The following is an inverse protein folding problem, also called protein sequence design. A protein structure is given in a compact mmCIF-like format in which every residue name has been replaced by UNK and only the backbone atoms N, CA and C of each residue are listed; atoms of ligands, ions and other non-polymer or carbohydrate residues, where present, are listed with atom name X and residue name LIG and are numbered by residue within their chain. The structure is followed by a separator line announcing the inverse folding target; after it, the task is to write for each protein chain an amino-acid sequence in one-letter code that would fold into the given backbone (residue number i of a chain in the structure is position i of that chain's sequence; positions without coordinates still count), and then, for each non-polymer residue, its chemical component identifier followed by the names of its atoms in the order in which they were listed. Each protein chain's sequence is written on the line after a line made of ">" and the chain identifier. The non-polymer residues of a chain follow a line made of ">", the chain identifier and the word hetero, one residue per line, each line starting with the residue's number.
data_IF_725887484760
#
_entry.id   IF_725887484760
#
_cell.length_a   1.000
_cell.length_b   1.000
_cell.length_c   1.000
_cell.angle_alpha   90.00
_cell.angle_beta   90.00
_cell.angle_gamma   90.00
#
_symmetry.space_group_name_H-M   'P 1'
#
loop_
_entity.id
_entity.type
_entity.pdbx_description
1 polymer ?
#
# COMPACT_ATOMS: atom_id res chain seq x y z
N UNK A 1 7.97 6.69 -2.86
CA UNK A 1 9.33 6.53 -3.18
C UNK A 1 9.96 5.05 -3.16
N UNK A 2 10.78 4.49 -4.08
CA UNK A 2 11.46 3.57 -3.21
C UNK A 2 12.76 3.85 -2.64
N UNK A 3 13.34 4.94 -2.70
CA UNK A 3 14.77 5.43 -2.07
C UNK A 3 14.36 6.33 -0.31
N UNK A 4 15.25 6.32 -0.22
CA UNK A 4 15.21 7.42 1.03
C UNK A 4 14.98 9.27 0.77
N UNK A 5 15.88 9.46 -0.30
CA UNK A 5 15.55 10.62 -0.66
C UNK A 5 14.40 11.14 -1.79
N UNK A 6 13.69 10.30 -2.14
CA UNK A 6 12.23 9.99 -2.92
C UNK A 6 11.36 10.15 -1.58
N UNK A 7 11.71 9.61 -0.71
CA UNK A 7 10.73 9.81 0.42
C UNK A 7 10.53 11.28 1.18
N UNK A 8 12.07 11.77 1.09
CA UNK A 8 12.36 12.81 1.98
C UNK A 8 11.66 13.94 1.23
N UNK A 9 11.38 13.86 0.04
CA UNK A 9 10.78 14.80 -0.96
C UNK A 9 9.33 14.41 -0.82
N UNK A 10 8.88 13.18 -0.63
CA UNK A 10 7.69 13.50 -1.02
C UNK A 10 6.58 13.60 0.08
N UNK A 11 7.14 12.55 1.63
CA UNK A 11 6.57 13.03 2.95
C UNK A 11 6.36 14.45 3.52
N UNK A 12 7.20 15.33 3.25
CA UNK A 12 6.98 16.99 3.20
C UNK A 12 6.43 17.74 2.77
N UNK A 13 6.19 17.09 1.39
CA UNK A 13 5.20 17.64 0.48
C UNK A 13 3.91 17.45 0.75
N UNK A 14 3.55 16.27 1.09
CA UNK A 14 1.75 15.55 1.28
C UNK A 14 1.73 16.29 2.65
N UNK A 15 2.80 16.16 3.61
CA UNK A 15 2.45 16.30 4.81
C UNK A 15 1.91 18.18 5.12
N UNK A 16 2.79 19.07 4.01
CA UNK A 16 2.59 20.66 4.12
C UNK A 16 1.68 20.83 2.95
N UNK A 17 1.18 19.96 2.32
CA UNK A 17 0.09 20.39 1.03
C UNK A 17 -1.43 20.20 1.66
N UNK A 18 -1.30 18.60 2.47
CA UNK A 18 -2.52 17.75 2.50
C UNK A 18 -3.09 17.71 4.16
N UNK A 19 -1.88 17.61 4.68
CA UNK A 19 -2.06 17.66 6.69
C UNK A 19 -2.20 19.30 7.07
N UNK A 20 -1.29 19.59 7.33
CA UNK A 20 -1.02 21.09 7.37
C UNK A 20 -2.30 21.65 7.09
N UNK A 21 -2.68 21.63 5.85
CA UNK A 21 -3.90 22.68 5.66
C UNK A 21 -5.23 22.01 6.00
N UNK A 22 -5.41 20.64 6.75
CA UNK A 22 -6.09 20.06 7.00
C UNK A 22 -6.62 20.90 8.42
N UNK A 23 -7.54 21.30 8.88
CA UNK A 23 -8.34 22.35 10.29
C UNK A 23 -8.46 20.98 11.31
N UNK A 24 -7.17 21.67 12.67
CA UNK A 24 -6.98 21.11 13.26
C UNK A 24 -6.20 19.69 13.80
N UNK A 25 -5.66 19.68 12.89
CA UNK A 25 -4.46 18.48 12.87
C UNK A 25 -3.00 18.72 13.58
N UNK A 26 -2.68 17.99 13.39
CA UNK A 26 -1.32 17.92 14.20
C UNK A 26 -0.29 16.27 13.49
N UNK A 27 1.01 16.55 13.34
CA UNK A 27 1.78 15.30 13.11
C UNK A 27 2.79 15.16 13.73
N UNK A 28 2.95 14.05 14.10
CA UNK A 28 3.26 13.21 15.05
C UNK A 28 4.83 11.72 14.25
N UNK A 29 5.59 11.75 14.83
CA UNK A 29 6.38 10.57 14.15
C UNK A 29 5.53 8.72 14.61
N UNK A 30 5.59 8.88 13.59
CA UNK A 30 4.80 7.09 13.66
C UNK A 30 6.18 6.10 13.99
N UNK A 31 6.84 6.05 13.77
CA UNK A 31 8.25 5.17 13.96
C UNK A 31 9.67 5.64 14.49
N UNK A 32 9.49 6.01 15.81
CA UNK A 32 9.81 7.23 16.57
C UNK A 32 11.11 6.30 17.13
N UNK A 33 11.33 4.79 17.24
CA UNK A 33 12.44 4.11 17.34
C UNK A 33 13.15 3.20 16.09
N UNK A 34 12.88 3.72 15.35
CA UNK A 34 14.02 3.56 13.91
C UNK A 34 15.16 4.14 14.39
N UNK A 35 16.09 3.77 13.85
CA UNK A 35 17.51 4.53 13.79
C UNK A 35 17.65 5.79 12.65
N UNK A 36 16.93 5.35 11.14
CA UNK A 36 16.97 6.52 9.83
C UNK A 36 15.53 7.12 10.72
N UNK A 37 16.03 8.56 10.12
CA UNK A 37 15.21 9.85 10.54
C UNK A 37 14.88 10.37 9.58
N UNK A 38 14.18 11.12 9.24
CA UNK A 38 14.00 12.01 7.63
C UNK A 38 13.61 13.24 8.66
N UNK A 39 14.41 14.77 8.14
CA UNK A 39 13.67 15.90 8.08
C UNK A 39 12.20 16.45 7.88
N UNK A 40 11.25 16.27 8.46
CA UNK A 40 9.87 16.78 8.62
C UNK A 40 9.53 18.01 8.68
N UNK A 41 9.69 18.40 10.11
CA UNK A 41 9.20 20.02 11.03
C UNK A 41 10.04 20.67 10.29
N UNK A 42 11.39 20.30 10.06
CA UNK A 42 12.59 20.85 10.32
C UNK A 42 12.77 22.58 8.33
N UNK A 43 11.62 22.03 7.80
CA UNK A 43 11.07 21.98 6.37
C UNK A 43 9.57 22.80 6.12
N UNK A 44 8.85 22.40 6.76
CA UNK A 44 7.56 22.81 6.95
C UNK A 44 7.41 24.08 7.88
N UNK A 45 8.09 23.96 9.00
CA UNK A 45 8.45 25.43 9.87
C UNK A 45 8.47 26.56 9.35
N UNK A 46 9.15 26.53 8.04
CA UNK A 46 9.54 28.01 7.27
C UNK A 46 8.22 28.90 6.56
N UNK A 47 7.41 27.94 6.79
CA UNK A 47 5.50 28.61 6.33
C UNK A 47 5.14 29.11 7.84
N UNK A 48 6.04 29.75 8.71
CA UNK A 48 5.53 29.86 9.76
C UNK A 48 6.16 31.03 9.78
N UNK A 49 7.19 32.00 8.65
CA UNK A 49 8.02 32.95 8.11
C UNK A 49 8.41 33.74 9.15
N UNK A 50 9.11 33.00 10.34
CA UNK A 50 9.78 33.59 11.90
C UNK A 50 9.51 33.62 12.31
N UNK A 51 7.86 33.41 12.91
CA UNK A 51 7.11 33.00 13.76
C UNK A 51 6.90 31.47 14.34
N UNK A 52 7.41 30.58 14.12
CA UNK A 52 7.64 29.29 14.25
C UNK A 52 7.89 28.88 15.69
N UNK A 53 7.74 28.49 16.63
CA UNK A 53 8.59 27.98 17.49
C UNK A 53 8.76 26.19 17.92
N UNK A 54 9.93 26.13 18.41
CA UNK A 54 10.42 24.83 18.87
C UNK A 54 10.02 25.04 19.89
N UNK A 55 9.48 23.77 20.23
CA UNK A 55 9.51 22.77 21.53
C UNK A 55 9.73 21.51 21.69
N UNK A 56 11.09 21.38 22.84
CA UNK A 56 11.49 19.98 23.37
C UNK A 56 10.72 19.47 24.10
N UNK A 57 9.81 17.85 24.26
CA UNK A 57 9.27 17.04 25.57
C UNK A 57 9.94 15.66 25.37
N UNK A 58 10.43 15.48 26.55
CA UNK A 58 11.60 14.40 26.39
C UNK A 58 12.76 14.49 25.86
N UNK A 59 12.96 13.63 24.75
CA UNK A 59 13.97 13.48 23.74
C UNK A 59 13.31 14.13 22.62
N UNK A 60 12.30 14.15 22.24
CA UNK A 60 11.25 15.20 21.24
C UNK A 60 11.08 16.71 20.75
N UNK A 61 12.01 16.70 19.29
CA UNK A 61 11.42 17.85 18.99
C UNK A 61 10.55 18.15 17.87
N UNK A 62 9.44 19.11 18.36
CA UNK A 62 8.40 19.48 17.60
C UNK A 62 8.68 21.27 17.49
N UNK A 63 7.92 21.02 16.45
CA UNK A 63 7.40 22.74 15.48
C UNK A 63 6.07 22.92 15.78
N UNK A 64 6.08 24.27 16.58
CA UNK A 64 4.13 24.94 16.53
C UNK A 64 4.45 25.97 15.22
N UNK A 65 3.82 25.69 14.30
CA UNK A 65 3.65 26.73 13.34
C UNK A 65 2.49 27.21 13.30
N UNK A 66 2.66 29.24 13.39
CA UNK A 66 0.82 29.76 13.43
C UNK A 66 0.55 29.70 12.00
N UNK A 67 -0.61 28.93 11.95
CA UNK A 67 -2.06 29.49 11.24
C UNK A 67 -3.33 29.92 11.18
N UNK A 68 -4.20 29.94 10.37
CA UNK A 68 -5.32 30.46 11.01
C UNK A 68 -6.10 30.01 11.59
N UNK A 69 -5.94 28.64 12.25
CA UNK A 69 -6.73 27.98 13.31
C UNK A 69 -6.18 27.98 14.62
N UNK A 70 -5.23 28.88 14.53
CA UNK A 70 -4.09 28.19 15.63
C UNK A 70 -2.91 28.01 15.33
N UNK A 71 -2.59 27.25 15.52
CA UNK A 71 -0.77 25.86 15.16
C UNK A 71 -0.87 24.54 14.77
N UNK A 72 -0.55 24.82 13.75
CA UNK A 72 0.26 23.40 13.05
C UNK A 72 1.24 22.73 14.25
N UNK A 73 1.45 21.59 14.42
CA UNK A 73 2.56 20.98 15.79
C UNK A 73 2.84 20.05 14.66
N UNK A 74 4.13 19.61 14.56
CA UNK A 74 4.50 18.77 13.31
C UNK A 74 6.07 18.25 14.45
N UNK A 75 6.70 17.03 14.28
CA UNK A 75 7.38 16.59 14.94
C UNK A 75 8.72 16.96 13.76
N UNK A 76 10.17 17.62 14.18
CA UNK A 76 11.16 17.76 13.55
C UNK A 76 11.16 16.82 12.36
N UNK A 77 11.70 15.62 12.87
CA UNK A 77 12.05 14.20 11.93
C UNK A 77 10.75 13.01 12.53
N UNK A 78 10.60 12.37 11.56
CA UNK A 78 10.07 11.14 11.14
C UNK A 78 10.67 9.95 11.15
N UNK A 79 10.96 9.13 11.41
CA UNK A 79 11.48 7.83 11.56
C UNK A 79 10.94 6.95 10.30
N UNK A 80 12.19 6.25 9.54
CA UNK A 80 11.96 5.24 8.27
C UNK A 80 12.14 4.05 8.60
N UNK A 81 12.07 2.84 7.86
CA UNK A 81 12.17 1.52 7.86
C UNK A 81 11.86 0.80 7.11
N UNK A 82 12.85 0.08 6.38
CA UNK A 82 12.73 -0.90 5.58
C UNK A 82 11.11 -1.96 5.55
N UNK A 83 10.13 -1.73 4.53
CA UNK A 83 9.49 -2.18 4.76
C UNK A 83 9.49 -3.31 3.24
N UNK A 84 8.14 -3.99 3.20
CA UNK A 84 7.70 -4.72 2.21
C UNK A 84 6.41 -4.75 0.92
N UNK A 85 6.59 -4.49 0.30
CA UNK A 85 5.75 -3.83 -0.97
C UNK A 85 5.34 -4.84 -2.13
N UNK A 86 4.39 -5.18 -1.96
CA UNK A 86 3.30 -5.56 -3.76
C UNK A 86 2.98 -6.94 -3.25
N UNK A 87 2.93 -7.19 -1.85
CA UNK A 87 2.38 -8.35 -1.54
C UNK A 87 0.97 -8.47 -1.95
N UNK A 88 0.30 -9.59 -2.73
CA UNK A 88 -0.89 -9.07 -3.49
C UNK A 88 -1.64 -10.63 -3.36
N UNK A 89 -2.97 -10.58 -3.70
CA UNK A 89 -3.45 -11.60 -4.33
C UNK A 89 -4.86 -11.52 -5.53
N UNK A 90 -5.12 -12.33 -6.70
CA UNK A 90 -5.91 -11.79 -7.65
C UNK A 90 -7.13 -12.79 -7.32
N UNK A 91 -8.27 -11.77 -7.37
CA UNK A 91 -9.43 -12.66 -6.71
C UNK A 91 -10.05 -12.80 -8.09
N UNK A 92 -10.38 -14.24 -8.29
CA UNK A 92 -11.40 -14.46 -10.00
C UNK A 92 -12.65 -14.95 -9.72
N UNK A 93 -13.82 -14.22 -10.51
CA UNK A 93 -15.04 -14.49 -10.18
C UNK A 93 -15.60 -14.97 -11.56
N UNK A 94 -17.01 -15.99 -11.45
CA UNK A 94 -18.25 -16.04 -12.74
C UNK A 94 -18.84 -14.14 -13.43
N UNK A 95 -18.22 -12.92 -13.01
CA UNK A 95 -18.90 -12.00 -13.23
C UNK A 95 -18.19 -11.23 -12.52
N UNK A 96 -18.48 -9.66 -13.23
CA UNK A 96 -17.97 -8.75 -12.50
C UNK A 96 -18.58 -8.24 -11.26
N UNK A 97 -19.45 -8.00 -11.37
CA UNK A 97 -20.40 -7.94 -9.56
C UNK A 97 -19.89 -8.68 -8.56
N UNK A 98 -19.91 -9.81 -8.91
CA UNK A 98 -18.84 -11.04 -7.91
C UNK A 98 -17.70 -11.04 -7.48
N UNK A 99 -16.96 -10.38 -8.73
CA UNK A 99 -15.52 -10.24 -8.26
C UNK A 99 -15.54 -8.77 -7.78
N UNK A 100 -15.90 -7.80 -8.28
CA UNK A 100 -16.22 -6.76 -7.25
C UNK A 100 -16.86 -6.85 -5.70
N UNK A 101 -18.16 -7.41 -5.35
CA UNK A 101 -18.17 -7.67 -3.82
C UNK A 101 -17.04 -8.19 -3.51
N UNK A 102 -16.34 -9.44 -3.48
CA UNK A 102 -15.00 -9.93 -3.05
C UNK A 102 -13.90 -9.51 -2.99
N UNK A 103 -13.67 -8.52 -3.58
CA UNK A 103 -12.53 -7.46 -3.78
C UNK A 103 -12.95 -6.61 -2.58
N UNK A 104 -14.13 -6.11 -2.52
CA UNK A 104 -14.75 -5.00 -1.55
C UNK A 104 -14.30 -5.85 -0.75
N UNK A 105 -14.49 -6.96 0.12
CA UNK A 105 -14.86 -7.88 0.97
C UNK A 105 -13.23 -7.91 1.93
N UNK A 106 -12.66 -8.44 0.41
CA UNK A 106 -10.86 -8.26 0.93
C UNK A 106 -10.04 -7.04 1.39
N UNK A 107 -10.59 -5.64 0.56
CA UNK A 107 -10.09 -4.81 1.39
C UNK A 107 -10.53 -4.07 2.53
N UNK A 108 -11.91 -3.89 2.43
CA UNK A 108 -12.46 -3.50 3.67
C UNK A 108 -11.95 -4.60 5.24
N UNK A 109 -11.45 -5.73 4.98
CA UNK A 109 -10.74 -6.39 6.06
C UNK A 109 -9.59 -6.23 6.60
N UNK A 110 -8.87 -5.48 5.87
CA UNK A 110 -7.49 -4.75 5.74
C UNK A 110 -7.72 -3.80 6.96
N UNK A 111 -8.75 -2.76 6.51
CA UNK A 111 -9.02 -1.26 7.48
C UNK A 111 -8.58 -1.76 8.62
N UNK A 112 -9.12 -3.05 9.87
CA UNK A 112 -7.94 -2.74 10.92
C UNK A 112 -6.89 -3.25 11.14
N UNK A 113 -6.88 -4.31 10.05
CA UNK A 113 -5.29 -4.42 10.10
C UNK A 113 -3.97 -3.54 10.42
N UNK A 114 -3.71 -3.80 11.28
CA UNK A 114 -2.05 -2.66 11.84
C UNK A 114 -0.65 -3.28 11.13
N UNK A 115 0.22 -2.40 10.43
CA UNK A 115 1.21 -2.02 9.85
C UNK A 115 1.19 -2.78 8.21
N UNK A 116 0.04 -2.49 7.80
CA UNK A 116 0.07 -2.62 6.79
C UNK A 116 -1.02 -1.51 5.53
N UNK A 117 -0.72 -1.73 4.14
CA UNK A 117 -1.82 -0.42 3.82
C UNK A 117 -2.61 -1.04 2.42
N UNK A 118 -3.69 -0.85 1.49
CA UNK A 118 -3.72 -1.18 0.35
C UNK A 118 -3.84 -0.02 -0.63
N UNK A 119 -2.96 0.32 -1.28
CA UNK A 119 -2.26 1.60 -1.95
C UNK A 119 -2.96 2.12 -2.93
N UNK A 120 -4.10 1.06 -3.90
CA UNK A 120 -4.86 1.30 -4.74
C UNK A 120 -6.10 2.31 -4.79
N UNK A 121 -6.92 2.42 -5.57
CA UNK A 121 -7.78 3.41 -5.41
C UNK A 121 -9.21 2.07 -4.86
N UNK A 122 -9.66 1.95 -3.04
CA UNK A 122 -10.43 1.61 -2.83
C UNK A 122 -9.78 0.00 -2.25
N UNK A 123 -8.20 0.17 -2.21
CA UNK A 123 -7.71 -0.82 -2.34
C UNK A 123 -6.81 -1.57 -3.29
N UNK A 124 -8.03 -1.94 -4.48
CA UNK A 124 -8.33 -2.52 -5.49
C UNK A 124 -7.71 -1.94 -6.63
N UNK A 125 -6.93 -2.83 -7.17
CA UNK A 125 -6.00 -2.41 -9.00
C UNK A 125 -7.27 -3.95 -9.56
N UNK A 126 -7.68 -2.65 -10.62
CA UNK A 126 -8.36 -3.31 -11.81
C UNK A 126 -7.60 -3.65 -13.03
N UNK A 127 -6.26 -3.32 -13.50
CA UNK A 127 -5.60 -3.08 -14.64
C UNK A 127 -4.71 -4.01 -14.62
N UNK A 128 -4.26 -4.68 -13.24
CA UNK A 128 -2.95 -5.63 -13.52
C UNK A 128 -1.94 -5.10 -14.18
N UNK A 129 -0.53 -5.65 -13.54
CA UNK A 129 0.67 -5.23 -14.92
C UNK A 129 1.37 -6.15 -14.80
N UNK A 130 2.35 -6.42 -15.91
CA UNK A 130 3.27 -7.43 -16.22
C UNK A 130 4.65 -6.53 -16.47
N UNK A 131 5.80 -6.64 -15.60
CA UNK A 131 7.18 -6.52 -15.85
C UNK A 131 7.38 -6.16 -18.27
N UNK A 132 7.73 -4.91 -18.19
CA UNK A 132 8.03 -5.15 -19.80
C UNK A 132 6.50 -5.15 -20.54
N UNK A 133 6.96 -4.65 -21.97
CA UNK A 133 5.93 -4.34 -22.80
C UNK A 133 6.53 -5.02 -24.05
N UNK A 134 5.40 -4.60 -25.06
CA UNK A 134 5.94 -5.06 -26.73
C UNK A 134 6.29 -3.65 -27.41
N UNK A 135 5.70 -2.65 -26.35
CA UNK A 135 6.33 -1.71 -26.64
C UNK A 135 7.43 -1.19 -26.46
N UNK A 136 8.21 -0.71 -27.18
CA UNK A 136 9.57 -0.14 -26.35
C UNK A 136 9.27 0.80 -25.65
N UNK A 137 10.10 0.84 -24.73
CA UNK A 137 10.75 1.97 -23.75
C UNK A 137 9.50 1.84 -22.78
N UNK A 138 8.26 0.94 -22.79
CA UNK A 138 7.40 1.03 -21.62
C UNK A 138 7.86 -0.19 -20.73
N UNK A 139 8.00 0.39 -19.31
CA UNK A 139 8.47 -0.60 -18.36
C UNK A 139 7.30 -1.50 -17.47
N UNK A 140 6.44 -1.21 -18.06
CA UNK A 140 5.30 -2.11 -17.41
C UNK A 140 4.10 -2.19 -18.43
N UNK A 141 3.76 -3.25 -18.29
CA UNK A 141 1.97 -3.24 -19.68
C UNK A 141 0.86 -4.67 -19.13
N UNK A 142 -0.12 -4.36 -19.75
CA UNK A 142 -1.16 -5.40 -19.06
C UNK A 142 -1.09 -6.53 -18.64
N UNK A 143 -1.21 -7.56 -17.37
CA UNK A 143 -1.13 -8.82 -17.23
C UNK A 143 -2.65 -9.67 -17.84
N UNK A 144 -1.68 -9.69 -19.40
CA UNK A 144 -2.28 -10.41 -20.32
C UNK A 144 -2.92 -11.30 -19.83
N UNK A 145 -2.29 -12.45 -19.04
CA UNK A 145 -2.62 -13.54 -18.71
C UNK A 145 -4.10 -13.50 -18.21
N UNK A 146 -3.96 -12.64 -17.39
CA UNK A 146 -5.29 -12.31 -16.35
C UNK A 146 -6.37 -11.37 -17.14
N UNK A 147 -6.72 -11.27 -18.24
CA UNK A 147 -7.31 -10.40 -19.13
C UNK A 147 -8.43 -11.62 -19.58
N UNK A 148 -9.43 -11.90 -18.83
CA UNK A 148 -10.74 -12.06 -19.36
C UNK A 148 -11.26 -11.73 -21.30
N UNK A 149 -10.66 -10.95 -21.54
CA UNK A 149 -11.16 -10.32 -22.45
C UNK A 149 -10.28 -11.34 -23.95
N UNK A 150 -8.65 -11.62 -23.01
CA UNK A 150 -8.21 -12.23 -23.76
C UNK A 150 -7.74 -13.69 -24.26
N UNK A 151 -8.79 -14.42 -23.20
CA UNK A 151 -8.59 -15.91 -22.94
C UNK A 151 -8.26 -16.60 -23.61
N UNK A 152 -8.85 -16.34 -25.20
CA UNK A 152 -8.76 -17.13 -26.33
C UNK A 152 -7.40 -16.57 -27.17
N UNK A 153 -6.77 -15.56 -26.94
CA UNK A 153 -5.66 -15.20 -27.70
C UNK A 153 -4.21 -15.02 -26.93
N UNK A 154 -4.15 -15.82 -25.19
CA UNK A 154 -2.90 -16.11 -24.96
C UNK A 154 -3.15 -16.79 -24.01
N UNK A 155 -2.16 -17.46 -23.44
CA UNK A 155 -2.30 -18.75 -22.58
C UNK A 155 -2.61 -17.71 -21.15
N UNK A 156 -3.65 -18.28 -20.78
CA UNK A 156 -4.57 -17.72 -19.69
C UNK A 156 -4.04 -18.40 -18.35
N UNK A 157 -4.05 -17.21 -17.26
CA UNK A 157 -4.02 -17.47 -15.64
C UNK A 157 -5.07 -17.87 -15.20
N UNK A 158 -6.36 -17.29 -15.91
CA UNK A 158 -7.52 -17.45 -15.33
C UNK A 158 -8.06 -19.05 -15.21
N UNK A 159 -8.80 -18.65 -14.13
CA UNK A 159 -9.90 -20.48 -13.81
C UNK A 159 -11.11 -20.01 -15.16
N UNK A 160 -11.30 -21.05 -15.89
CA UNK A 160 -11.95 -21.62 -17.04
C UNK A 160 -13.10 -20.52 -16.83
N UNK A 161 -14.16 -20.81 -15.66
CA UNK A 161 -14.94 -20.00 -15.63
C UNK A 161 -15.25 -18.92 -14.97
N UNK A 162 -13.88 -18.17 -14.61
CA UNK A 162 -13.41 -16.43 -14.47
C UNK A 162 -13.87 -15.36 -15.34
N UNK A 163 -14.93 -14.49 -15.25
CA UNK A 163 -14.98 -13.74 -16.28
C UNK A 163 -15.19 -12.27 -15.79
N UNK A 164 -14.59 -12.30 -14.43
CA UNK A 164 -13.57 -10.92 -13.83
C UNK A 164 -12.64 -11.34 -13.11
N UNK A 165 -11.53 -10.46 -12.97
CA UNK A 165 -10.72 -10.56 -12.02
C UNK A 165 -9.96 -9.17 -11.57
N UNK A 166 -10.08 -8.86 -10.37
CA UNK A 166 -9.51 -8.08 -9.43
C UNK A 166 -7.98 -7.87 -8.79
N UNK A 167 -6.98 -7.65 -8.50
CA UNK A 167 -6.30 -7.68 -7.49
C UNK A 167 -6.11 -7.07 -6.26
N UNK A 168 -5.88 -7.12 -5.20
CA UNK A 168 -5.36 -6.53 -3.87
C UNK A 168 -4.31 -6.55 -4.17
N UNK A 169 -3.41 -5.18 -3.78
CA UNK A 169 -2.26 -5.15 -3.73
C UNK A 169 -1.61 -4.71 -1.72
N UNK A 170 -0.75 -5.33 -1.42
CA UNK A 170 -0.71 -4.96 0.11
C UNK A 170 0.73 -4.73 0.30
N UNK A 171 0.93 -3.31 0.70
CA UNK A 171 2.37 -3.14 1.24
C UNK A 171 2.35 -3.09 2.80
N UNK A 172 3.41 -3.07 3.36
CA UNK A 172 3.15 -3.44 4.86
C UNK A 172 5.01 -3.14 5.54
N UNK A 173 5.24 -3.05 7.01
CA UNK A 173 6.02 -2.43 7.38
C UNK A 173 6.83 -3.60 7.71
N UNK A 174 6.42 -5.19 7.90
CA UNK A 174 7.35 -6.04 7.18
C UNK A 174 6.88 -7.15 6.50
N UNK A 175 7.62 -8.56 6.48
CA UNK A 175 7.12 -9.75 5.85
C UNK A 175 6.03 -10.28 6.74
N UNK A 176 6.27 -10.36 7.95
CA UNK A 176 5.09 -11.53 8.62
C UNK A 176 3.70 -10.59 8.75
N UNK A 177 3.49 -9.00 8.85
CA UNK A 177 2.65 -8.45 8.49
C UNK A 177 1.64 -8.20 6.91
N UNK A 178 2.62 -8.48 5.89
CA UNK A 178 2.10 -8.66 4.70
C UNK A 178 1.45 -9.85 4.73
N UNK A 179 2.08 -10.93 4.92
CA UNK A 179 1.73 -12.53 5.02
C UNK A 179 0.39 -12.69 5.70
N UNK A 180 0.43 -11.84 7.04
CA UNK A 180 -0.71 -11.83 7.47
C UNK A 180 -2.19 -11.57 6.99
N UNK A 181 -1.58 -10.18 6.55
CA UNK A 181 -2.71 -9.82 5.73
C UNK A 181 -3.42 -10.09 4.54
N UNK A 182 -2.44 -10.68 3.63
CA UNK A 182 -2.58 -11.53 2.48
C UNK A 182 -3.67 -12.86 3.12
N UNK A 183 -3.29 -13.44 4.21
CA UNK A 183 -4.32 -14.38 4.86
C UNK A 183 -5.41 -14.26 5.03
N UNK A 184 -5.71 -12.84 5.82
CA UNK A 184 -7.19 -12.48 6.12
C UNK A 184 -7.86 -11.62 5.09
N UNK A 185 -7.12 -11.59 3.85
CA UNK A 185 -7.86 -10.92 2.50
C UNK A 185 -8.48 -12.02 1.74
N UNK A 186 -7.26 -13.65 2.24
CA UNK A 186 -7.97 -14.60 1.01
C UNK A 186 -9.25 -14.86 2.09
N UNK A 187 -9.20 -15.36 3.18
CA UNK A 187 -10.53 -15.78 4.02
C UNK A 187 -11.73 -14.45 3.14
N UNK A 188 -11.44 -13.68 3.77
CA UNK A 188 -13.03 -12.40 3.37
C UNK A 188 -13.13 -12.26 1.98
N UNK A 189 -12.10 -12.86 1.23
CA UNK A 189 -12.74 -12.71 -0.37
C UNK A 189 -13.61 -14.21 -0.30
N UNK A 190 -13.26 -15.44 -0.21
CA UNK A 190 -14.01 -16.35 -0.16
C UNK A 190 -15.83 -16.53 -0.44
N UNK A 191 -16.05 -16.77 -1.53
CA UNK A 191 -17.92 -16.44 -1.43
C UNK A 191 -18.41 -16.99 -2.74
N UNK A 192 -19.75 -17.12 -3.07
CA UNK A 192 -20.24 -17.83 -4.25
C UNK A 192 -19.57 -17.29 -5.39
N UNK A 193 -19.85 -17.81 -6.68
CA UNK A 193 -19.37 -17.54 -7.51
C UNK A 193 -17.89 -16.82 -7.67
N UNK A 194 -17.40 -16.66 -6.74
CA UNK A 194 -15.44 -16.61 -6.44
C UNK A 194 -14.93 -18.27 -7.28
N UNK A 195 -14.68 -18.20 -8.30
CA UNK A 195 -13.90 -19.61 -8.75
C UNK A 195 -12.48 -19.89 -8.54
N UNK A 196 -11.91 -18.48 -8.07
CA UNK A 196 -10.07 -18.99 -7.87
C UNK A 196 -9.79 -17.51 -7.18
N UNK A 197 -8.80 -18.11 -6.87
CA UNK A 197 -7.69 -16.89 -5.75
C UNK A 197 -7.03 -17.31 -5.82
N UNK A 198 -6.15 -16.56 -6.62
CA UNK A 198 -4.27 -16.83 -7.06
C UNK A 198 -3.30 -15.40 -6.64
N UNK A 199 -2.15 -15.24 -7.07
CA UNK A 199 -1.04 -14.16 -6.83
C UNK A 199 -0.27 -13.98 -8.17
N UNK A 200 0.02 -12.94 -8.23
CA UNK A 200 0.78 -11.84 -9.11
C UNK A 200 2.43 -12.38 -9.15
N UNK A 201 3.10 -12.84 -9.49
CA UNK A 201 4.06 -13.07 -9.07
C UNK A 201 5.34 -12.78 -10.60
N UNK A 202 7.04 -12.95 -10.57
CA UNK A 202 7.70 -12.37 -11.61
C UNK A 202 8.43 -13.38 -11.99
N UNK A 203 8.39 -14.41 -11.54
CA UNK A 203 9.13 -15.91 -12.17
C UNK A 203 9.95 -15.88 -10.83
N UNK A 204 9.83 -15.67 -9.55
CA UNK A 204 10.53 -16.19 -8.28
C UNK A 204 11.88 -14.94 -8.73
N UNK A 205 12.70 -14.30 -10.07
CA UNK A 205 13.45 -13.46 -10.00
C UNK A 205 13.67 -11.91 -9.52
N UNK A 206 12.65 -11.45 -9.11
CA UNK A 206 12.67 -9.94 -8.88
C UNK A 206 12.37 -9.37 -7.35
N UNK A 207 11.51 -10.32 -6.73
CA UNK A 207 11.16 -9.98 -5.55
C UNK A 207 11.98 -10.74 -4.44
N UNK A 208 12.04 -10.07 -3.56
CA UNK A 208 13.11 -10.86 -2.02
C UNK A 208 12.13 -11.41 -1.47
N UNK A 209 11.05 -11.19 -1.00
CA UNK A 209 10.07 -12.10 -0.45
C UNK A 209 8.66 -12.71 -1.42
N UNK A 210 8.53 -13.68 -0.75
CA UNK A 210 7.70 -14.78 -1.50
C UNK A 210 6.47 -15.29 -0.75
N UNK A 211 5.48 -15.16 -0.67
CA UNK A 211 4.11 -15.08 0.10
C UNK A 211 3.58 -16.51 -1.00
N UNK A 212 4.00 -17.71 -0.47
CA UNK A 212 3.26 -18.84 -1.01
C UNK A 212 1.83 -18.84 -0.46
N UNK A 213 1.04 -18.68 -1.19
CA UNK A 213 -0.78 -19.13 -0.60
C UNK A 213 -1.16 -19.78 -0.07
N UNK A 214 -0.65 -21.38 -0.14
CA UNK A 214 -0.63 -21.95 0.56
C UNK A 214 -0.48 -22.22 1.82
N UNK A 215 0.69 -22.38 2.31
CA UNK A 215 1.28 -21.90 3.60
C UNK A 215 0.93 -20.82 4.23
N UNK A 216 0.17 -19.50 3.69
CA UNK A 216 0.08 -18.57 4.33
C UNK A 216 -1.84 -18.96 5.39
N UNK A 217 -2.16 -19.91 4.60
CA UNK A 217 -3.49 -20.21 4.94
C UNK A 217 -3.54 -21.34 6.17
N UNK A 218 -3.08 -22.36 6.34
CA UNK A 218 -2.14 -23.07 7.48
C UNK A 218 -1.40 -22.48 8.49
N UNK A 219 -0.86 -21.60 8.59
CA UNK A 219 0.20 -20.61 9.83
C UNK A 219 -0.83 -20.10 11.05
N UNK A 220 -2.16 -19.53 9.73
CA UNK A 220 -3.05 -18.86 10.69
C UNK A 220 -4.18 -19.85 11.41
N UNK A 221 -4.19 -20.74 11.22
CA UNK A 221 -5.08 -21.55 12.33
C UNK A 221 -4.59 -22.03 13.93
N UNK A 222 -3.31 -21.57 14.01
CA UNK A 222 -2.75 -21.26 15.31
C UNK A 222 -3.03 -20.40 16.47
#
# INVERSE_FOLDING_TARGET
>A
GFSEDALAKSVPNRAGQCVMTCPSTALYDGLPDTEKRLPLGKHIRFFGDGYQKSKKIGNRRYWRVPVMDGEFVVSDKIGVAKGVAGGNIIMQAIDKPTALDAARRAAESLRDVGGVITPFPGGIARSGSKVGSRYKGLPASTADAFCPTLKGRVETKLHPDANCAYELVIDGVDEAAVGNAMAVAMRAAVGEGVVAISAGNYGGKLGKFHFPLRPLLAESEG
#
